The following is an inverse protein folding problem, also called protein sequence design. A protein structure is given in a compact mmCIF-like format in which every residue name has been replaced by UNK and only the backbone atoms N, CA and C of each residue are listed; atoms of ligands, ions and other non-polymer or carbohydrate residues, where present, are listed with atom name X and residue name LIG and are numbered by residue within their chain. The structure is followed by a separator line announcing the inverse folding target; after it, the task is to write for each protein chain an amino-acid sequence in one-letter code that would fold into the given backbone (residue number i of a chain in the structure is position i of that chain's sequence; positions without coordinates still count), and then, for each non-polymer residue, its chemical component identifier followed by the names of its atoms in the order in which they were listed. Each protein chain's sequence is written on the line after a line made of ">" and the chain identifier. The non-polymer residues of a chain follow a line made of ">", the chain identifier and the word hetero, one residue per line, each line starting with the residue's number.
data_IF_157883387621
#
_entry.id   IF_157883387621
#
_cell.length_a   1.000
_cell.length_b   1.000
_cell.length_c   1.000
_cell.angle_alpha   90.00
_cell.angle_beta   90.00
_cell.angle_gamma   90.00
#
_symmetry.space_group_name_H-M   'P 1'
#
loop_
_entity.id
_entity.type
_entity.pdbx_description
1 polymer ?
#
# COMPACT_ATOMS: atom_id res chain seq x y z
N UNK A 1 21.68 1.10 4.00
CA UNK A 1 20.53 1.89 4.96
C UNK A 1 21.19 1.35 6.46
N UNK A 2 20.73 2.64 6.82
CA UNK A 2 21.69 2.85 8.08
C UNK A 2 20.82 2.38 9.36
N UNK A 3 21.42 2.10 10.32
CA UNK A 3 20.25 1.46 11.86
C UNK A 3 18.83 2.74 11.97
N UNK A 4 19.27 4.35 11.97
CA UNK A 4 18.25 4.92 12.17
C UNK A 4 16.89 4.53 10.88
N UNK A 5 17.50 4.50 9.91
CA UNK A 5 16.06 4.01 8.63
C UNK A 5 15.81 3.05 9.12
N UNK A 6 16.33 2.11 9.71
CA UNK A 6 15.56 0.46 9.77
C UNK A 6 14.65 0.82 11.03
N UNK A 7 14.75 1.17 12.32
CA UNK A 7 14.08 1.65 13.12
C UNK A 7 13.09 2.56 13.26
N UNK A 8 13.14 3.52 11.57
CA UNK A 8 11.82 4.39 11.62
C UNK A 8 10.44 3.80 10.41
N UNK A 9 11.50 2.28 9.69
CA UNK A 9 10.63 1.34 9.27
C UNK A 9 9.76 0.63 9.60
N UNK A 10 10.27 0.01 10.91
CA UNK A 10 9.40 -1.27 11.78
C UNK A 10 8.69 0.07 12.44
N UNK A 11 8.85 1.73 13.05
CA UNK A 11 7.52 1.80 13.12
C UNK A 11 6.82 2.44 12.70
N UNK A 12 6.93 2.47 11.18
CA UNK A 12 6.00 2.75 10.17
C UNK A 12 5.14 1.31 10.07
N UNK A 13 5.33 0.13 9.87
CA UNK A 13 4.55 -0.80 9.73
C UNK A 13 4.07 -1.64 11.05
N UNK A 14 4.27 -0.61 12.13
CA UNK A 14 3.40 -1.47 13.48
C UNK A 14 2.31 -0.32 13.87
N UNK A 15 2.41 0.69 12.66
CA UNK A 15 1.32 1.67 12.70
C UNK A 15 0.24 1.09 11.24
N UNK A 16 0.95 0.72 10.85
CA UNK A 16 0.03 0.20 9.61
C UNK A 16 -0.87 -0.75 9.98
N UNK A 17 -2.34 -1.13 9.77
CA UNK A 17 -3.10 -1.80 10.56
C UNK A 17 -3.47 -2.21 8.65
N UNK A 18 -4.05 -3.40 8.45
CA UNK A 18 -4.48 -3.87 7.41
C UNK A 18 -5.84 -4.00 8.17
N UNK A 19 -7.09 -3.31 6.71
CA UNK A 19 -8.32 -3.17 6.97
C UNK A 19 -8.97 -4.84 6.98
N UNK A 20 -9.05 -5.29 7.84
CA UNK A 20 -10.02 -6.73 8.03
C UNK A 20 -10.17 -6.62 9.47
N UNK A 21 -11.49 -7.22 9.80
CA UNK A 21 -11.14 -7.75 11.52
C UNK A 21 -10.40 -8.93 12.01
N UNK A 22 -10.34 -8.68 13.19
CA UNK A 22 -9.67 -9.57 13.87
C UNK A 22 -10.07 -11.25 13.69
N UNK A 23 -11.79 -11.20 13.32
CA UNK A 23 -12.08 -12.99 12.87
C UNK A 23 -11.50 -13.55 12.13
N UNK A 24 -11.27 -12.66 11.40
CA UNK A 24 -10.19 -13.71 10.03
C UNK A 24 -9.26 -14.49 10.20
N UNK A 25 -8.14 -14.07 11.47
CA UNK A 25 -7.19 -14.46 12.52
C UNK A 25 -7.85 -16.19 12.53
N UNK A 26 -8.71 -16.59 13.33
CA UNK A 26 -9.48 -17.75 13.30
C UNK A 26 -10.04 -18.85 12.34
N UNK A 27 -10.08 -18.22 11.69
CA UNK A 27 -10.33 -19.29 9.79
C UNK A 27 -9.57 -19.56 9.86
N UNK A 28 -7.92 -19.06 9.67
CA UNK A 28 -6.55 -19.78 9.37
C UNK A 28 -6.10 -20.82 9.82
N UNK A 29 -6.86 -21.19 11.42
CA UNK A 29 -6.68 -22.52 11.85
C UNK A 29 -7.19 -24.04 11.42
N UNK A 30 -8.56 -23.51 11.00
CA UNK A 30 -9.39 -24.34 10.08
C UNK A 30 -9.45 -25.12 8.86
N UNK A 31 -8.48 -24.42 8.03
CA UNK A 31 -8.13 -24.77 6.70
C UNK A 31 -6.80 -25.19 6.04
N UNK A 32 -6.47 -26.61 5.68
CA UNK A 32 -5.17 -26.71 5.10
C UNK A 32 -4.57 -26.00 4.32
N UNK A 33 -5.06 -24.98 3.54
CA UNK A 33 -5.00 -23.92 2.69
C UNK A 33 -5.90 -22.60 2.68
N UNK A 34 -5.34 -21.70 3.46
CA UNK A 34 -6.05 -20.59 4.19
C UNK A 34 -6.23 -20.05 2.81
N UNK A 35 -5.51 -19.82 1.52
CA UNK A 35 -5.72 -18.57 0.76
C UNK A 35 -4.33 -18.75 -0.45
N UNK A 36 -4.30 -18.15 -1.69
CA UNK A 36 -3.22 -17.93 -2.31
C UNK A 36 -2.33 -16.83 -2.03
N UNK A 37 -1.14 -16.88 -2.37
CA UNK A 37 -0.08 -15.52 -2.53
C UNK A 37 0.09 -16.08 -3.69
N UNK A 38 0.11 -14.00 -4.92
CA UNK A 38 0.25 -14.22 -5.69
C UNK A 38 1.09 -13.00 -6.65
N UNK A 39 1.77 -13.27 -7.49
CA UNK A 39 2.03 -12.16 -8.11
C UNK A 39 2.00 -11.57 -9.97
N UNK A 40 1.58 -10.83 -9.79
CA UNK A 40 1.03 -10.14 -11.17
C UNK A 40 2.16 -9.20 -12.40
N UNK A 41 2.03 -9.35 -13.25
CA UNK A 41 2.21 -8.44 -14.31
C UNK A 41 1.77 -7.08 -14.10
N UNK A 42 2.07 -5.81 -14.51
CA UNK A 42 0.97 -4.33 -14.63
C UNK A 42 0.05 -4.26 -15.83
N UNK A 43 0.07 -5.41 -16.35
CA UNK A 43 -0.78 -6.26 -17.42
C UNK A 43 -2.40 -6.59 -16.84
N UNK A 44 -1.90 -7.20 -15.56
CA UNK A 44 -2.87 -8.12 -15.11
C UNK A 44 -2.54 -9.55 -15.09
N UNK A 45 -1.76 -10.29 -15.44
CA UNK A 45 -1.35 -11.70 -15.50
C UNK A 45 -0.75 -12.13 -14.70
N UNK A 46 -1.10 -13.43 -14.14
CA UNK A 46 -0.60 -14.09 -13.05
C UNK A 46 1.00 -14.81 -13.63
N UNK A 47 1.44 -14.27 -12.80
CA UNK A 47 3.23 -14.69 -12.71
C UNK A 47 3.59 -15.91 -12.15
N UNK A 48 3.08 -15.53 -11.34
CA UNK A 48 3.26 -16.74 -10.10
C UNK A 48 2.20 -16.69 -8.67
N UNK A 49 1.56 -18.03 -8.54
CA UNK A 49 0.94 -17.87 -7.21
C UNK A 49 1.42 -19.43 -6.81
N UNK A 50 1.80 -19.54 -5.41
CA UNK A 50 1.47 -20.65 -4.50
C UNK A 50 0.57 -20.48 -3.32
N UNK A 51 0.32 -21.25 -2.75
CA UNK A 51 -0.65 -21.64 -1.68
C UNK A 51 -0.41 -21.14 -0.26
N UNK A 52 -0.99 -20.77 0.72
CA UNK A 52 -0.69 -20.45 1.96
C UNK A 52 -1.34 -21.18 2.80
N UNK A 53 -0.34 -22.28 3.13
CA UNK A 53 -0.32 -23.27 3.73
C UNK A 53 -0.34 -23.14 5.20
N UNK A 54 -1.63 -23.46 6.22
CA UNK A 54 -1.91 -23.33 7.37
C UNK A 54 -1.42 -22.15 8.30
N UNK A 55 -1.31 -20.99 7.25
CA UNK A 55 -0.76 -19.92 7.31
C UNK A 55 -1.78 -18.47 6.97
N UNK A 56 -1.59 -17.35 7.58
CA UNK A 56 -2.28 -16.25 6.67
C UNK A 56 -0.72 -15.98 5.87
N UNK A 57 -0.68 -14.50 5.52
CA UNK A 57 0.65 -14.10 4.46
C UNK A 57 1.73 -14.11 5.67
N UNK A 58 2.68 -14.95 5.51
CA UNK A 58 3.97 -15.28 6.21
C UNK A 58 5.09 -14.72 4.69
N UNK A 59 6.00 -13.93 5.50
CA UNK A 59 7.15 -13.54 3.99
C UNK A 59 7.76 -14.96 3.55
N UNK A 60 7.24 -15.84 3.95
CA UNK A 60 8.09 -17.01 3.05
C UNK A 60 7.87 -16.79 1.83
N UNK A 61 6.09 -16.39 1.28
CA UNK A 61 5.68 -16.13 0.02
C UNK A 61 6.08 -15.58 -0.63
N UNK A 62 5.85 -13.87 -0.40
CA UNK A 62 6.71 -12.81 -0.79
C UNK A 62 7.96 -13.05 -1.20
N UNK A 63 8.85 -13.75 -0.56
CA UNK A 63 10.41 -14.10 -0.67
C UNK A 63 10.26 -15.08 -1.92
N UNK A 64 9.56 -16.15 -1.45
CA UNK A 64 9.25 -17.29 -2.83
C UNK A 64 9.29 -16.34 -4.24
N UNK A 65 8.07 -15.86 -4.34
CA UNK A 65 7.94 -15.16 -5.30
C UNK A 65 8.76 -14.22 -5.77
N UNK A 66 9.63 -13.38 -5.48
CA UNK A 66 10.51 -12.22 -5.71
C UNK A 66 11.47 -12.99 -5.70
N UNK A 67 12.32 -14.77 -5.52
CA UNK A 67 12.98 -15.51 -5.77
C UNK A 67 12.98 -15.63 -7.23
N UNK A 68 11.49 -16.47 -7.21
CA UNK A 68 11.31 -16.81 -8.97
C UNK A 68 11.07 -15.82 -10.05
N UNK A 69 10.65 -14.79 -9.52
CA UNK A 69 10.41 -13.72 -10.62
C UNK A 69 12.18 -13.33 -10.85
N UNK A 70 12.95 -12.83 -10.33
CA UNK A 70 14.05 -12.87 -10.46
C UNK A 70 14.85 -13.52 -11.16
N UNK A 71 14.49 -14.69 -11.21
CA UNK A 71 15.66 -15.94 -11.99
C UNK A 71 14.53 -16.32 -13.07
N UNK A 72 13.44 -15.82 -13.19
CA UNK A 72 12.65 -16.09 -14.58
C UNK A 72 13.00 -14.72 -15.72
N UNK A 73 12.57 -13.50 -14.90
CA UNK A 73 12.57 -12.32 -16.04
C UNK A 73 13.76 -11.19 -15.53
N UNK A 74 14.94 -11.45 -14.90
CA UNK A 74 16.43 -11.02 -15.09
C UNK A 74 16.42 -9.82 -14.10
N UNK A 75 17.25 -8.57 -14.47
CA UNK A 75 17.68 -7.58 -13.39
C UNK A 75 16.30 -6.31 -13.67
N UNK A 76 16.67 -5.38 -13.06
CA UNK A 76 15.51 -4.30 -13.17
C UNK A 76 14.52 -4.60 -13.05
N UNK A 77 13.89 -5.62 -12.25
CA UNK A 77 12.32 -5.83 -12.03
C UNK A 77 12.04 -4.83 -10.79
N UNK A 78 10.89 -3.91 -11.20
CA UNK A 78 10.19 -3.37 -9.70
C UNK A 78 8.96 -4.35 -9.61
N UNK A 79 8.67 -4.62 -7.99
CA UNK A 79 7.60 -5.34 -7.48
C UNK A 79 6.82 -4.35 -6.33
N UNK A 80 6.19 -4.57 -6.23
CA UNK A 80 5.25 -3.73 -5.21
C UNK A 80 4.49 -4.45 -3.97
N UNK A 81 4.60 -3.98 -2.64
CA UNK A 81 3.87 -4.73 -1.51
C UNK A 81 3.08 -3.86 -0.69
N UNK A 82 1.90 -3.83 -0.01
CA UNK A 82 1.67 -3.03 1.09
C UNK A 82 2.76 -2.45 1.67
N UNK A 83 3.41 -3.37 2.38
CA UNK A 83 4.68 -3.14 3.16
C UNK A 83 5.59 -3.37 3.07
N UNK A 84 6.24 -3.21 1.40
CA UNK A 84 7.76 -3.11 0.79
C UNK A 84 8.74 -2.41 1.52
N UNK A 85 8.08 -1.45 2.65
CA UNK A 85 9.55 -1.14 2.94
C UNK A 85 9.82 -1.55 3.98
N UNK A 86 9.62 -2.57 4.93
CA UNK A 86 9.58 -3.82 5.99
C UNK A 86 10.21 -4.96 4.84
N UNK A 87 9.10 -5.39 3.85
CA UNK A 87 9.51 -6.63 2.81
C UNK A 87 11.39 -6.22 2.40
N UNK A 88 11.58 -5.27 1.86
CA UNK A 88 12.98 -5.35 1.40
C UNK A 88 14.07 -5.01 2.90
N UNK A 89 13.89 -4.84 3.96
CA UNK A 89 14.79 -5.55 4.68
C UNK A 89 14.82 -6.94 4.70
N UNK A 90 13.21 -7.58 4.90
CA UNK A 90 13.71 -9.28 4.93
C UNK A 90 13.91 -9.90 3.91
N UNK A 91 13.76 -8.96 2.81
CA UNK A 91 14.96 -9.92 1.08
C UNK A 91 16.16 -9.53 1.51
N UNK A 92 16.60 -8.19 2.38
CA UNK A 92 17.94 -7.82 2.36
C UNK A 92 18.88 -9.13 3.68
N UNK A 93 17.77 -9.36 4.70
CA UNK A 93 18.26 -10.55 5.36
C UNK A 93 17.90 -11.83 5.31
N UNK A 94 17.31 -12.41 4.00
CA UNK A 94 16.77 -13.61 3.83
C UNK A 94 18.05 -14.58 2.59
N UNK A 95 17.31 -15.43 2.30
CA UNK A 95 18.79 -16.43 1.87
C UNK A 95 19.00 -15.78 0.11
N UNK A 96 17.70 -15.20 -0.11
CA UNK A 96 18.35 -14.44 -1.45
C UNK A 96 18.95 -12.99 -1.63
N UNK A 97 19.42 -12.82 -0.53
CA UNK A 97 20.33 -11.03 -0.36
C UNK A 97 21.19 -10.49 -1.47
N UNK A 98 21.58 -11.72 -2.16
CA UNK A 98 22.75 -11.22 -2.78
C UNK A 98 22.17 -11.22 -4.14
N UNK A 99 21.03 -12.06 -4.44
CA UNK A 99 20.18 -12.24 -5.70
C UNK A 99 19.36 -11.16 -5.93
N UNK A 100 18.74 -10.27 -4.83
CA UNK A 100 17.59 -9.45 -4.73
C UNK A 100 19.17 -7.76 -5.00
N UNK A 101 20.20 -8.05 -4.41
CA UNK A 101 21.21 -7.07 -4.24
C UNK A 101 21.78 -7.09 -6.06
N UNK A 102 22.27 -7.79 -6.60
CA UNK A 102 22.62 -8.17 -7.91
C UNK A 102 21.53 -7.83 -9.08
N UNK A 103 20.57 -8.20 -8.97
CA UNK A 103 19.22 -7.99 -9.98
C UNK A 103 18.99 -6.25 -9.87
N UNK A 104 19.56 -5.84 -9.10
CA UNK A 104 19.08 -3.84 -8.32
C UNK A 104 17.27 -4.06 -8.58
N UNK A 105 16.69 -4.92 -7.75
CA UNK A 105 15.40 -5.68 -7.83
C UNK A 105 14.71 -3.78 -7.15
N UNK A 106 14.01 -3.43 -8.12
CA UNK A 106 13.28 -2.12 -7.42
C UNK A 106 11.76 -2.21 -6.16
N UNK A 107 11.80 -1.57 -5.02
CA UNK A 107 10.78 -2.06 -4.47
C UNK A 107 9.72 -0.95 -4.50
N UNK A 108 8.60 -0.88 -4.32
CA UNK A 108 7.35 0.14 -4.08
C UNK A 108 6.10 -0.33 -3.45
N UNK A 109 5.73 0.65 -2.51
CA UNK A 109 4.31 0.84 -1.92
C UNK A 109 3.38 0.87 -2.49
N UNK A 110 2.13 0.33 -3.10
CA UNK A 110 1.07 0.32 -4.09
C UNK A 110 0.85 2.33 -3.54
N UNK A 111 0.13 3.23 -4.76
CA UNK A 111 -0.01 4.56 -4.47
C UNK A 111 -1.25 4.76 -3.02
N UNK A 112 -2.25 3.82 -3.13
CA UNK A 112 -3.38 3.57 -2.47
C UNK A 112 -3.16 3.49 -0.92
N UNK A 113 -2.01 3.06 -0.73
CA UNK A 113 -1.70 2.20 0.62
C UNK A 113 -0.41 3.48 1.07
N UNK A 114 0.65 3.66 0.33
CA UNK A 114 1.63 4.94 0.30
C UNK A 114 1.43 5.75 1.10
N UNK A 115 0.17 6.48 1.04
CA UNK A 115 -0.68 7.50 2.10
C UNK A 115 -0.80 7.14 3.60
N UNK A 116 -0.94 5.50 3.61
CA UNK A 116 -1.02 4.81 5.13
C UNK A 116 0.00 4.94 5.71
N UNK A 117 0.81 4.59 5.29
CA UNK A 117 2.65 5.16 5.43
C UNK A 117 3.25 6.23 5.78
N UNK A 118 3.94 6.20 7.16
CA UNK A 118 4.43 7.62 7.56
C UNK A 118 4.60 8.56 6.09
N UNK A 119 5.55 9.62 6.69
CA UNK A 119 6.25 11.13 5.80
C UNK A 119 7.71 9.97 5.29
N UNK A 120 7.81 10.18 6.14
CA UNK A 120 9.53 9.38 5.95
C UNK A 120 9.89 7.94 5.10
N UNK A 121 8.96 7.15 4.87
CA UNK A 121 8.17 5.82 4.71
C UNK A 121 8.18 6.40 3.02
N UNK A 122 6.88 7.61 2.87
CA UNK A 122 6.53 7.98 1.48
C UNK A 122 8.02 8.39 0.86
N UNK A 123 8.58 9.20 0.89
CA UNK A 123 9.64 9.78 0.35
C UNK A 123 10.42 8.86 -0.62
N UNK A 124 10.60 7.43 -0.08
CA UNK A 124 11.61 6.86 -0.51
C UNK A 124 10.94 5.38 -1.27
N UNK A 125 9.63 5.15 -0.70
CA UNK A 125 8.81 3.79 -1.19
C UNK A 125 7.33 4.19 -1.78
N UNK A 126 7.10 5.36 -1.81
CA UNK A 126 5.79 5.54 -2.62
C UNK A 126 6.07 5.63 -4.16
N UNK A 127 5.19 5.59 -5.28
CA UNK A 127 5.76 5.60 -6.72
C UNK A 127 5.58 6.89 -7.56
N UNK A 128 4.97 7.61 -6.81
CA UNK A 128 5.74 9.07 -7.40
C UNK A 128 7.49 9.41 -7.11
N UNK A 129 7.50 9.12 -6.04
CA UNK A 129 9.39 9.24 -6.09
C UNK A 129 10.33 7.79 -6.32
N UNK A 130 9.68 6.90 -7.22
CA UNK A 130 10.31 5.45 -7.17
C UNK A 130 10.88 5.84 -9.08
N UNK A 131 11.94 6.01 -9.58
CA UNK A 131 12.00 6.25 -10.71
C UNK A 131 11.63 4.79 -11.39
N UNK A 132 11.09 4.98 -12.54
CA UNK A 132 10.91 3.43 -13.50
C UNK A 132 9.47 2.98 -13.53
N UNK A 133 8.57 3.67 -12.81
CA UNK A 133 7.52 2.14 -12.30
C UNK A 133 6.39 3.45 -13.73
N UNK A 134 6.50 4.86 -13.60
CA UNK A 134 5.72 5.70 -14.22
C UNK A 134 4.44 5.94 -13.69
N UNK A 135 3.22 5.88 -14.02
CA UNK A 135 2.09 6.09 -13.52
C UNK A 135 1.33 4.90 -13.20
N UNK A 136 2.37 3.86 -12.65
CA UNK A 136 1.29 2.58 -12.07
C UNK A 136 0.72 2.99 -10.62
N UNK A 137 -0.56 2.46 -10.14
CA UNK A 137 -0.66 2.90 -8.95
C UNK A 137 -0.44 1.27 -8.29
N UNK A 138 0.05 0.04 -8.82
CA UNK A 138 0.26 -1.19 -8.21
C UNK A 138 -1.17 -2.19 -7.39
N UNK A 139 -1.89 -1.55 -7.90
CA UNK A 139 -3.27 -1.74 -7.39
C UNK A 139 -3.87 -3.33 -8.20
N UNK A 140 -2.97 -4.12 -9.32
CA UNK A 140 -3.50 -5.28 -9.85
C UNK A 140 -3.89 -6.91 -9.02
N UNK A 141 -3.53 -6.64 -7.91
CA UNK A 141 -3.56 -8.41 -7.14
C UNK A 141 -4.72 -7.67 -6.24
N UNK A 142 -5.35 -6.42 -5.86
CA UNK A 142 -6.47 -6.44 -4.89
C UNK A 142 -7.93 -6.37 -6.36
N UNK A 143 -7.46 -5.64 -7.65
CA UNK A 143 -8.37 -6.09 -8.93
C UNK A 143 -8.64 -7.35 -8.84
N UNK A 144 -7.76 -8.42 -8.70
CA UNK A 144 -7.69 -10.16 -8.77
C UNK A 144 -8.31 -10.52 -7.76
N UNK A 145 -7.78 -10.34 -6.63
CA UNK A 145 -9.05 -10.70 -5.39
C UNK A 145 -10.17 -10.37 -5.09
N UNK A 146 -10.66 -9.02 -5.56
CA UNK A 146 -12.18 -8.90 -6.18
C UNK A 146 -12.46 -9.52 -6.97
N UNK A 147 -12.42 -10.00 -7.92
CA UNK A 147 -12.63 -10.80 -9.12
C UNK A 147 -12.53 -12.34 -8.34
N UNK A 148 -11.49 -12.72 -7.91
CA UNK A 148 -11.18 -14.38 -7.82
C UNK A 148 -12.08 -14.85 -6.29
N UNK A 149 -12.58 -13.44 -5.76
CA UNK A 149 -13.50 -14.08 -4.26
C UNK A 149 -14.40 -14.74 -4.82
N UNK A 150 -15.20 -15.46 -5.50
CA UNK A 150 -16.00 -15.58 -6.29
C UNK A 150 -15.75 -17.16 -6.01
N UNK A 151 -14.65 -17.61 -6.08
CA UNK A 151 -14.41 -18.55 -6.17
C UNK A 151 -14.79 -19.31 -4.75
N UNK A 152 -14.17 -18.35 -3.56
CA UNK A 152 -14.61 -18.87 -1.94
C UNK A 152 -15.15 -19.71 -1.70
N UNK A 153 -16.18 -19.49 -2.36
CA UNK A 153 -17.92 -20.68 -1.50
C UNK A 153 -17.52 -22.14 -1.91
N UNK A 154 -17.24 -22.62 -3.19
CA UNK A 154 -16.94 -23.33 -3.97
C UNK A 154 -15.48 -24.09 -3.61
N UNK A 155 -14.60 -23.45 -2.86
CA UNK A 155 -13.14 -23.98 -2.89
C UNK A 155 -12.63 -24.49 -1.76
N UNK A 156 -13.68 -23.94 -0.82
CA UNK A 156 -13.86 -23.95 0.66
C UNK A 156 -13.52 -25.23 1.46
N UNK A 157 -14.71 -26.13 0.78
CA UNK A 157 -14.86 -27.52 1.05
C UNK A 157 -13.99 -28.40 0.13
N UNK A 158 -13.17 -28.26 -0.98
CA UNK A 158 -12.87 -29.13 -2.22
C UNK A 158 -11.74 -29.56 -1.82
N UNK A 159 -11.72 -30.80 -2.47
CA UNK A 159 -10.14 -32.07 -2.54
C UNK A 159 -9.67 -30.72 -2.64
N UNK A 160 -8.05 -30.91 -2.33
CA UNK A 160 -6.57 -30.54 -2.92
C UNK A 160 -6.50 -30.44 -4.78
N UNK A 161 -7.19 -31.48 -5.29
CA UNK A 161 -7.38 -31.49 -6.68
C UNK A 161 -8.14 -30.59 -7.11
N UNK A 162 -9.71 -30.64 -7.33
CA UNK A 162 -11.09 -29.96 -7.46
C UNK A 162 -10.50 -28.74 -7.15
N UNK A 163 -10.14 -28.27 -5.88
CA UNK A 163 -9.82 -26.50 -5.60
C UNK A 163 -8.67 -26.03 -6.30
N UNK A 164 -7.66 -26.86 -7.30
CA UNK A 164 -6.55 -26.44 -7.56
C UNK A 164 -7.69 -26.43 -8.88
N UNK A 165 -7.89 -27.24 -10.13
CA UNK A 165 -9.00 -27.17 -11.02
C UNK A 165 -9.65 -25.81 -11.80
N UNK A 166 -10.12 -26.04 -9.87
CA UNK A 166 -11.26 -24.68 -10.46
C UNK A 166 -10.67 -23.72 -10.59
N UNK A 167 -9.74 -23.12 -9.55
CA UNK A 167 -8.42 -22.01 -9.40
C UNK A 167 -7.80 -21.64 -10.95
N UNK A 168 -7.00 -23.00 -11.35
CA UNK A 168 -6.36 -22.81 -12.76
C UNK A 168 -7.66 -22.26 -14.25
N UNK A 169 -8.98 -23.59 -13.46
CA UNK A 169 -9.90 -22.76 -14.82
C UNK A 169 -10.31 -20.97 -15.20
N UNK A 170 -10.37 -20.82 -13.54
CA UNK A 170 -10.10 -19.05 -13.21
C UNK A 170 -9.39 -18.53 -14.00
N UNK A 171 -7.94 -19.16 -13.78
CA UNK A 171 -7.10 -18.08 -14.37
C UNK A 171 -6.70 -18.14 -15.37
N UNK A 172 -6.93 -19.27 -15.96
CA UNK A 172 -7.26 -19.16 -17.77
C UNK A 172 -7.94 -18.40 -18.42
N UNK A 173 -9.31 -17.85 -17.65
CA UNK A 173 -10.20 -17.05 -18.67
C UNK A 173 -9.86 -15.74 -18.49
N UNK A 174 -9.25 -15.38 -16.84
CA UNK A 174 -8.99 -14.33 -16.70
C UNK A 174 -7.75 -13.40 -17.68
N UNK A 175 -6.90 -14.85 -17.79
CA UNK A 175 -5.54 -14.48 -18.75
C UNK A 175 -6.24 -13.91 -19.93
N UNK A 176 -7.00 -15.09 -20.61
CA UNK A 176 -7.73 -14.38 -21.77
C UNK A 176 -8.57 -13.40 -21.95
N UNK A 177 -9.14 -13.00 -20.67
CA UNK A 177 -9.77 -11.44 -20.53
C UNK A 177 -9.07 -10.40 -20.57
N UNK A 178 -7.62 -10.58 -20.05
CA UNK A 178 -6.50 -9.40 -19.75
C UNK A 178 -5.70 -9.71 -21.46
N UNK A 179 -5.69 -10.71 -21.94
CA UNK A 179 -5.13 -11.04 -23.02
C UNK A 179 -6.00 -10.01 -24.42
N UNK A 180 -6.91 -10.24 -24.54
CA UNK A 180 -8.36 -9.60 -25.35
C UNK A 180 -7.99 -7.99 -24.96
N UNK A 181 -8.21 -7.54 -23.77
CA UNK A 181 -7.90 -6.19 -23.42
C UNK A 181 -6.42 -5.46 -23.15
N UNK A 182 -5.25 -6.04 -23.60
CA UNK A 182 -4.28 -5.54 -23.32
C UNK A 182 -4.03 -4.71 -24.40
N UNK A 183 -4.35 -5.00 -26.10
CA UNK A 183 -3.78 -3.69 -27.23
C UNK A 183 -5.20 -2.12 -26.43
N UNK A 184 -5.92 -2.61 -26.43
CA UNK A 184 -7.01 -1.19 -25.50
C UNK A 184 -6.01 -0.68 -24.11
N UNK A 185 -5.47 -1.34 -23.14
CA UNK A 185 -4.85 -0.90 -22.08
C UNK A 185 -3.68 -0.28 -22.09
N UNK A 186 -2.87 -0.84 -23.09
CA UNK A 186 -1.28 -0.24 -23.86
C UNK A 186 -2.22 1.47 -24.49
N UNK A 187 -2.77 1.07 -25.26
CA UNK A 187 -3.53 2.48 -26.26
C UNK A 187 -3.50 3.26 -25.33
N UNK A 188 -4.35 2.95 -24.36
CA UNK A 188 -4.97 4.40 -23.57
C UNK A 188 -4.16 4.78 -22.44
N UNK A 189 -3.23 3.84 -22.16
CA UNK A 189 -2.22 3.68 -21.09
C UNK A 189 -1.63 4.60 -22.11
N UNK A 190 -1.00 5.08 -22.78
CA UNK A 190 -0.28 5.42 -24.09
C UNK A 190 -0.53 6.61 -23.93
N UNK A 191 -2.20 7.18 -24.49
CA UNK A 191 -2.98 8.12 -24.49
C UNK A 191 -2.73 9.17 -23.57
N UNK A 192 -3.05 8.58 -22.08
CA UNK A 192 -3.28 9.14 -21.52
C UNK A 192 -2.02 9.85 -20.28
N UNK A 193 -0.36 9.07 -20.75
CA UNK A 193 0.49 9.51 -20.20
C UNK A 193 0.76 10.92 -21.12
N UNK A 194 0.80 10.75 -22.66
CA UNK A 194 1.03 12.10 -23.63
C UNK A 194 -0.03 13.16 -23.35
N UNK A 195 -1.26 13.05 -23.02
CA UNK A 195 -1.71 13.84 -22.24
C UNK A 195 -1.69 14.62 -21.20
N UNK A 196 -0.91 13.98 -19.89
CA UNK A 196 -0.41 13.94 -18.61
C UNK A 196 0.91 14.93 -19.40
N UNK A 197 1.21 15.10 -19.91
CA UNK A 197 3.12 15.12 -20.60
C UNK A 197 2.84 16.65 -20.80
N UNK A 198 1.50 16.85 -21.80
CA UNK A 198 1.42 17.92 -22.60
C UNK A 198 0.69 19.17 -21.80
N UNK A 199 -0.49 18.55 -21.02
CA UNK A 199 -1.10 19.27 -19.60
C UNK A 199 -0.29 19.79 -18.45
N UNK A 200 0.02 18.95 -17.69
CA UNK A 200 0.90 19.13 -16.55
C UNK A 200 2.67 19.92 -16.95
N UNK A 201 3.03 19.84 -18.08
CA UNK A 201 4.41 20.60 -18.76
C UNK A 201 4.08 22.13 -18.88
N UNK A 202 2.80 22.71 -19.25
CA UNK A 202 2.18 23.97 -19.65
C UNK A 202 2.35 24.42 -17.80
N UNK A 203 1.37 23.45 -16.56
CA UNK A 203 1.20 23.91 -15.28
C UNK A 203 1.76 24.10 -14.82
N UNK A 204 3.25 22.73 -14.66
CA UNK A 204 4.46 23.00 -14.23
C UNK A 204 5.36 24.43 -14.60
N UNK A 205 5.46 24.67 -16.07
CA UNK A 205 6.14 25.80 -16.50
C UNK A 205 5.43 27.30 -15.60
N UNK A 206 4.12 27.71 -15.60
CA UNK A 206 3.71 28.54 -14.89
C UNK A 206 3.76 28.41 -13.90
N UNK A 207 3.74 27.15 -12.44
CA UNK A 207 3.87 27.15 -11.17
C UNK A 207 5.11 27.34 -11.17
N UNK A 208 6.18 26.96 -11.95
CA UNK A 208 8.21 26.99 -11.94
C UNK A 208 8.40 29.00 -11.96
N UNK A 209 7.60 29.60 -13.00
CA UNK A 209 7.60 31.29 -13.10
C UNK A 209 6.94 31.62 -11.45
N UNK A 210 5.64 31.31 -10.96
CA UNK A 210 5.25 31.87 -9.96
C UNK A 210 5.69 31.77 -9.09
N UNK A 211 6.42 30.55 -8.43
CA UNK A 211 7.15 30.13 -7.25
C UNK A 211 8.63 30.32 -7.52
N UNK A 212 9.39 30.82 -8.37
CA UNK A 212 10.98 30.91 -8.57
C UNK A 212 11.56 29.89 -8.23
N UNK A 213 10.67 28.77 -9.24
CA UNK A 213 11.41 26.81 -8.66
C UNK A 213 11.79 26.99 -10.07
N UNK A 214 12.59 25.28 -9.88
CA UNK A 214 13.01 24.82 -11.27
C UNK A 214 13.11 23.55 -11.05
N UNK A 215 13.39 22.40 -11.76
CA UNK A 215 13.15 20.94 -12.04
C UNK A 215 14.21 20.89 -10.89
N UNK A 216 15.40 21.28 -10.66
CA UNK A 216 16.52 21.27 -9.68
C UNK A 216 16.27 21.13 -8.62
N UNK A 217 15.56 22.68 -8.19
CA UNK A 217 14.73 22.70 -7.10
C UNK A 217 13.51 21.57 -5.94
N UNK A 218 12.80 20.85 -7.16
CA UNK A 218 12.13 19.87 -6.50
C UNK A 218 12.92 18.79 -6.62
N UNK A 219 13.63 18.15 -7.30
CA UNK A 219 14.80 17.28 -6.64
C UNK A 219 15.63 17.80 -5.37
N UNK A 220 16.31 18.78 -5.03
CA UNK A 220 16.52 19.23 -3.94
C UNK A 220 15.67 19.27 -2.96
N UNK A 221 14.55 19.95 -2.80
CA UNK A 221 13.93 19.63 -2.21
C UNK A 221 13.32 18.42 -1.74
N UNK A 222 13.14 17.07 -2.33
CA UNK A 222 13.46 15.96 -2.24
C UNK A 222 14.43 15.31 -1.06
N UNK A 223 15.45 15.69 -1.54
CA UNK A 223 16.20 15.01 -0.93
C UNK A 223 16.55 16.13 0.59
N UNK A 224 16.67 17.25 0.50
CA UNK A 224 16.11 17.87 1.34
C UNK A 224 15.68 17.30 2.62
N UNK A 225 14.39 16.90 2.19
CA UNK A 225 13.21 16.51 2.88
C UNK A 225 13.29 15.22 3.50
N UNK A 226 13.98 14.30 2.61
CA UNK A 226 14.78 13.08 3.30
C UNK A 226 15.84 13.41 4.26
N UNK A 227 16.99 14.12 3.85
CA UNK A 227 17.95 14.46 5.07
C UNK A 227 17.25 15.14 6.48
N UNK A 228 16.04 16.21 6.21
CA UNK A 228 15.33 16.52 7.56
C UNK A 228 14.71 15.58 8.27
N UNK A 229 14.13 14.19 7.76
CA UNK A 229 13.24 13.49 8.29
C UNK A 229 14.45 12.27 8.73
N UNK A 230 15.04 12.15 7.96
CA UNK A 230 16.31 11.02 8.56
C UNK A 230 17.21 11.82 9.75
N UNK A 231 17.24 12.89 9.97
CA UNK A 231 17.84 13.68 10.83
C UNK A 231 16.72 13.50 12.08
N UNK A 232 15.19 13.79 12.06
CA UNK A 232 14.44 14.02 13.02
C UNK A 232 14.07 12.93 14.18
N UNK A 233 15.36 13.10 14.92
CA UNK A 233 15.16 12.19 16.29
C UNK A 233 13.69 12.61 17.21
N UNK A 234 13.19 13.76 17.24
CA UNK A 234 11.89 13.94 17.79
C UNK A 234 11.09 14.86 17.35
N UNK A 235 9.98 15.36 17.12
CA UNK A 235 9.08 16.24 16.87
C UNK A 235 9.74 17.53 17.38
N UNK A 236 9.83 18.87 16.55
CA UNK A 236 10.01 19.97 17.34
C UNK A 236 8.93 20.68 18.09
N UNK A 237 9.74 20.85 19.61
CA UNK A 237 8.57 21.15 20.14
C UNK A 237 7.53 22.35 19.77
N UNK A 238 7.55 23.49 18.78
CA UNK A 238 6.62 23.99 18.30
C UNK A 238 5.78 23.43 17.56
N UNK A 239 6.46 22.13 16.66
CA UNK A 239 4.85 21.27 15.68
C UNK A 239 4.32 20.72 17.13
N UNK A 240 4.99 20.11 18.06
CA UNK A 240 4.44 19.32 19.20
C UNK A 240 3.01 20.37 19.73
N UNK A 241 3.83 21.39 20.49
CA UNK A 241 2.46 23.16 20.92
C UNK A 241 1.42 23.24 19.81
N UNK A 242 2.09 23.03 18.29
CA UNK A 242 0.32 22.81 17.46
C UNK A 242 -0.54 21.92 17.52
N UNK A 243 0.30 21.17 17.62
CA UNK A 243 -0.52 19.84 17.92
C UNK A 243 -1.69 19.84 18.86
N UNK A 244 -0.97 19.93 20.10
CA UNK A 244 -1.65 20.05 21.36
C UNK A 244 -2.68 21.40 21.94
N UNK A 245 -2.58 22.40 20.90
CA UNK A 245 -3.55 22.95 20.91
C UNK A 245 -4.41 23.13 20.06
N UNK A 246 -4.31 22.18 18.71
CA UNK A 246 -5.69 21.78 17.99
C UNK A 246 -6.04 20.94 18.69
N UNK A 247 -5.74 20.12 19.35
CA UNK A 247 -6.53 19.05 19.93
C UNK A 247 -6.88 19.39 21.55
N UNK A 248 -6.88 20.75 21.98
CA UNK A 248 -7.05 21.46 22.76
C UNK A 248 -8.41 22.01 22.25
N UNK A 249 -8.30 22.58 20.87
CA UNK A 249 -9.62 23.02 20.54
C UNK A 249 -10.38 22.26 19.95
N UNK A 250 -10.05 21.12 19.29
CA UNK A 250 -11.24 19.90 19.25
C UNK A 250 -11.86 19.41 20.32
N UNK A 251 -11.18 19.38 21.56
CA UNK A 251 -12.16 19.40 22.82
C UNK A 251 -12.77 20.32 23.00
N UNK A 252 -12.15 21.66 23.06
CA UNK A 252 -13.03 22.68 23.89
C UNK A 252 -14.30 22.66 22.65
N UNK A 253 -14.05 22.66 21.42
CA UNK A 253 -15.39 22.64 20.34
C UNK A 253 -16.93 21.69 20.98
N UNK A 254 -16.21 20.35 21.21
CA UNK A 254 -17.19 19.42 21.64
C UNK A 254 -17.87 19.73 23.20
N UNK A 255 -17.02 20.03 23.93
CA UNK A 255 -17.60 20.50 25.05
C UNK A 255 -18.72 21.63 24.97
N UNK A 256 -18.25 22.52 23.59
CA UNK A 256 -18.71 23.88 24.03
C UNK A 256 -20.36 23.12 23.22
N UNK A 257 -20.09 21.87 22.01
CA UNK A 257 -21.12 21.70 21.23
C UNK A 257 -22.30 20.55 22.42
N UNK A 258 -21.82 20.24 23.04
CA UNK A 258 -22.53 19.06 24.35
C UNK A 258 -23.38 20.59 25.28
N UNK A 259 -22.64 21.44 25.82
CA UNK A 259 -23.23 22.28 26.29
C UNK A 259 -24.45 23.10 25.92
N UNK A 260 -24.61 23.30 25.02
CA UNK A 260 -25.08 24.01 23.55
C UNK A 260 -26.77 23.02 23.30
N UNK A 261 -26.14 21.46 23.13
CA UNK A 261 -26.77 20.75 23.20
C UNK A 261 -27.41 20.30 24.30
N UNK A 262 -26.74 20.47 25.45
CA UNK A 262 -27.82 20.29 26.77
C UNK A 262 -28.55 21.64 27.25
N UNK A 263 -27.84 23.22 26.87
CA UNK A 263 -28.97 23.79 26.93
C UNK A 263 -30.44 23.98 26.15
N UNK A 264 -30.08 23.70 24.74
CA UNK A 264 -31.34 23.59 23.77
C UNK A 264 -32.13 22.25 24.07
N UNK A 265 -31.78 21.28 24.89
CA UNK A 265 -32.18 20.16 25.03
C UNK A 265 -32.66 20.16 26.99
N UNK A 266 -32.53 21.12 27.67
CA UNK A 266 -32.80 21.43 28.90
C UNK A 266 -34.73 22.65 29.14
N UNK A 267 -34.82 22.22 28.47
CA UNK A 267 -36.76 22.62 28.62
C UNK A 267 -37.15 20.96 29.38
N UNK A 268 -36.33 21.36 30.19
CA UNK A 268 -37.01 19.92 31.72
C UNK A 268 -35.98 18.81 32.08
N UNK A 269 -35.95 18.72 33.43
CA UNK A 269 -34.73 17.59 33.60
C UNK A 269 -35.66 16.32 34.38
N UNK A 270 -35.76 15.15 33.37
CA UNK A 270 -35.86 14.03 33.83
C UNK A 270 -35.14 12.71 32.98
N UNK A 271 -33.92 12.15 33.77
CA UNK A 271 -33.91 11.03 33.12
C UNK A 271 -33.66 10.42 31.58
N UNK A 272 -32.59 10.80 31.24
CA UNK A 272 -32.24 9.43 30.39
C UNK A 272 -30.95 9.10 30.33
N UNK A 273 -30.52 8.44 30.42
CA UNK A 273 -28.96 7.02 30.30
C UNK A 273 -29.17 7.34 28.81
N UNK A 274 -28.49 7.51 28.22
CA UNK A 274 -28.12 7.94 27.04
C UNK A 274 -26.81 7.36 26.28
N UNK A 275 -26.20 5.99 26.75
CA UNK A 275 -24.77 5.35 25.83
C UNK A 275 -25.09 6.13 24.58
N UNK A 276 -24.62 6.84 24.10
CA UNK A 276 -23.70 7.77 23.28
C UNK A 276 -22.64 6.68 22.38
N UNK A 277 -22.75 5.42 22.11
CA UNK A 277 -21.88 4.99 21.16
C UNK A 277 -21.35 5.45 20.07
N UNK A 278 -20.44 6.52 19.51
CA UNK A 278 -20.17 6.64 18.69
C UNK A 278 -19.38 6.17 17.78
N UNK A 279 -19.51 5.16 17.15
CA UNK A 279 -18.78 4.84 16.25
C UNK A 279 -18.30 5.21 15.23
N UNK A 280 -17.15 5.31 15.18
CA UNK A 280 -16.05 5.87 14.28
C UNK A 280 -15.78 4.78 13.60
#
# INVERSE_FOLDING_TARGET
>A
MGPDFAAKVDACVERWRAAGPDARKKAVELFAVAGIFITLCRHGHVLVMCDMIRSGELMKYPIANTNYIIDTYGPDIGGAYDIMCKFMKTLLRSSITEKVRNSRFIGVVPAFHGHAHSRDCQVYWHPRYVDGVGMEDFKECERFYAGSNELAATTRTCSPFHRRQQILDYLDFHDIDKYTNHGKFLFHNYRAALQRIEDNKLQLAMLEKQLHTSGEDYERYLQEERTYLDGLKKEPPETAQRFEYMEALDKLRKAEYVIIFALHNNCSPLGADLNLRVLV
#
